data_IF_589429844845
#
_entry.id   IF_589429844845
#
_cell.length_a   1.000
_cell.length_b   1.000
_cell.length_c   1.000
_cell.angle_alpha   90.00
_cell.angle_beta   90.00
_cell.angle_gamma   90.00
#
_symmetry.space_group_name_H-M   'P 1'
#
loop_
_entity.id
_entity.type
_entity.pdbx_description
1 polymer ?
#
# COMPACT_ATOMS: atom_id res chain seq x y z
N UNK A 1 -9.82 2.07 1.92
CA UNK A 1 -8.78 3.14 2.54
C UNK A 1 -8.14 3.66 1.37
N UNK A 2 -8.16 4.82 1.13
CA UNK A 2 -7.32 5.56 0.23
C UNK A 2 -6.23 6.36 1.04
N UNK A 3 -5.00 6.36 0.64
CA UNK A 3 -3.85 7.13 0.77
C UNK A 3 -2.64 7.68 0.44
N UNK A 4 -2.17 9.10 0.27
CA UNK A 4 -1.34 9.37 -0.09
C UNK A 4 -0.43 9.49 1.51
N UNK A 5 0.71 8.65 1.86
CA UNK A 5 1.23 8.68 3.17
C UNK A 5 2.61 9.43 2.79
N UNK A 6 2.32 9.95 4.42
CA UNK A 6 3.49 10.80 4.29
C UNK A 6 5.34 10.55 4.36
N UNK A 7 5.52 10.24 3.00
CA UNK A 7 6.80 9.81 2.86
C UNK A 7 7.74 10.35 3.81
N UNK A 8 8.28 11.63 3.91
CA UNK A 8 8.99 12.63 4.87
C UNK A 8 8.79 12.21 6.38
N UNK A 9 8.07 11.27 6.67
CA UNK A 9 7.56 10.84 8.52
C UNK A 9 8.68 9.29 8.08
N UNK A 10 9.20 9.19 7.15
CA UNK A 10 9.96 7.95 7.02
C UNK A 10 9.52 6.60 6.95
N UNK A 11 10.44 5.78 7.05
CA UNK A 11 10.22 4.28 6.16
C UNK A 11 8.76 3.93 7.62
N UNK A 12 9.45 3.49 8.68
CA UNK A 12 8.77 3.03 9.93
C UNK A 12 7.29 3.40 9.62
N UNK A 13 6.66 4.39 9.90
CA UNK A 13 5.73 5.23 9.87
C UNK A 13 5.04 4.82 8.33
N UNK A 14 5.68 5.06 7.44
CA UNK A 14 4.62 4.64 6.30
C UNK A 14 4.23 3.06 6.20
N UNK A 15 5.37 1.61 6.68
CA UNK A 15 4.83 0.78 6.67
C UNK A 15 4.46 0.19 7.55
N UNK A 16 4.02 1.29 8.69
CA UNK A 16 2.92 1.24 9.87
C UNK A 16 1.82 1.27 9.77
N UNK A 17 1.19 2.42 8.54
CA UNK A 17 0.21 2.70 7.88
C UNK A 17 -0.01 1.54 6.66
N UNK A 18 0.84 0.83 5.89
CA UNK A 18 0.28 -0.04 5.05
C UNK A 18 -0.35 -1.35 6.07
N UNK A 19 0.34 -1.64 7.35
CA UNK A 19 0.12 -2.83 8.04
C UNK A 19 -1.09 -2.70 8.42
N UNK A 20 -1.31 -1.73 9.49
CA UNK A 20 -2.47 -1.61 10.61
C UNK A 20 -3.57 -1.27 9.34
N UNK A 21 -3.45 -0.49 8.48
CA UNK A 21 -4.56 -0.72 7.34
C UNK A 21 -5.70 -2.21 6.47
N UNK A 22 -4.46 -3.16 7.03
CA UNK A 22 -4.95 -4.74 7.18
C UNK A 22 -6.25 -4.79 7.93
N UNK A 23 -5.87 -4.66 8.86
CA UNK A 23 -7.26 -4.53 10.41
C UNK A 23 -7.87 -3.89 10.48
N UNK A 24 -8.05 -2.42 10.11
CA UNK A 24 -9.51 -1.56 9.58
C UNK A 24 -10.15 -1.75 8.30
N UNK A 25 -9.19 -2.79 7.56
CA UNK A 25 -10.47 -3.11 6.14
C UNK A 25 -11.39 -4.27 6.60
N UNK A 26 -12.40 -3.86 5.96
CA UNK A 26 -13.58 -5.26 5.84
C UNK A 26 -13.19 -6.29 4.78
N UNK A 27 -13.42 -6.92 4.76
CA UNK A 27 -13.43 -8.63 4.05
C UNK A 27 -13.49 -7.77 2.75
N UNK A 28 -13.17 -8.30 1.62
CA UNK A 28 -13.04 -7.50 -0.09
C UNK A 28 -12.26 -6.02 0.37
N UNK A 29 -12.11 -5.13 1.40
CA UNK A 29 -11.50 -4.17 1.43
C UNK A 29 -10.69 -4.06 0.45
N UNK A 30 -10.52 -2.51 0.23
CA UNK A 30 -9.50 -2.46 -0.55
C UNK A 30 -8.41 -1.48 0.34
N UNK A 31 -6.72 -1.14 0.37
CA UNK A 31 -5.79 -0.34 0.17
C UNK A 31 -5.63 0.22 -0.61
N UNK A 32 -5.80 1.52 -1.65
CA UNK A 32 -5.59 2.29 -2.30
C UNK A 32 -4.03 3.25 -1.96
N UNK A 33 -3.08 3.03 -2.26
CA UNK A 33 -1.98 3.92 -1.88
C UNK A 33 -1.46 4.88 -3.35
N UNK A 34 -0.95 5.87 -3.71
CA UNK A 34 -0.14 7.00 -4.43
C UNK A 34 1.17 7.15 -4.01
N UNK A 35 2.22 6.52 -4.60
CA UNK A 35 4.04 6.84 -3.87
C UNK A 35 4.65 7.43 -5.42
N UNK A 36 5.45 7.94 -5.04
CA UNK A 36 6.57 8.41 -6.23
C UNK A 36 7.68 6.89 -6.02
N UNK A 37 8.38 6.41 -7.24
CA UNK A 37 8.98 5.46 -7.61
C UNK A 37 10.14 6.01 -6.58
N UNK A 38 10.50 6.76 -6.15
CA UNK A 38 12.47 7.31 -5.88
C UNK A 38 11.66 7.55 -4.39
N UNK A 39 10.58 7.69 -3.95
CA UNK A 39 10.36 8.02 -2.68
C UNK A 39 10.25 6.64 -2.09
N UNK A 40 10.40 5.17 -2.51
CA UNK A 40 10.66 3.84 -2.32
C UNK A 40 8.77 3.46 -2.55
N UNK A 41 8.91 3.62 -3.82
CA UNK A 41 7.47 2.79 -3.96
C UNK A 41 8.02 1.35 -3.97
N UNK A 42 8.70 0.64 -4.62
CA UNK A 42 8.96 -0.66 -4.71
C UNK A 42 9.04 -1.19 -3.32
N UNK A 43 9.86 -0.44 -2.14
CA UNK A 43 9.47 -0.68 -0.93
C UNK A 43 8.05 -1.02 -0.13
N UNK A 44 6.98 -0.09 -0.75
CA UNK A 44 6.08 0.20 -0.16
C UNK A 44 5.26 -1.39 -0.56
N UNK A 45 5.20 -1.20 -2.20
CA UNK A 45 4.76 -3.01 -2.75
C UNK A 45 5.37 -4.13 -2.04
N UNK A 46 6.93 -4.14 -1.73
CA UNK A 46 6.76 -5.29 -1.29
C UNK A 46 6.27 -5.42 0.24
N UNK A 47 5.91 -4.56 1.19
CA UNK A 47 5.48 -4.81 2.15
C UNK A 47 3.73 -4.62 1.89
N UNK A 48 2.94 -4.06 0.89
CA UNK A 48 1.80 -4.43 0.69
C UNK A 48 1.76 -6.32 0.53
N UNK A 49 2.46 -6.82 -0.53
CA UNK A 49 2.44 -7.82 -0.63
C UNK A 49 2.80 -8.59 0.21
N UNK A 50 3.73 -8.97 1.74
CA UNK A 50 3.73 -9.44 3.24
C UNK A 50 2.38 -9.38 3.36
N UNK A 51 1.97 -7.93 4.02
CA UNK A 51 0.44 -8.10 4.95
C UNK A 51 -0.55 -8.74 4.02
N UNK A 52 -0.92 -8.22 2.59
CA UNK A 52 -1.95 -8.76 2.08
C UNK A 52 -2.30 -10.31 1.26
N UNK A 53 -0.50 -10.07 1.15
CA UNK A 53 -0.63 -11.09 0.57
C UNK A 53 -0.54 -11.40 -1.52
N UNK A 54 -1.31 -9.86 -1.66
CA UNK A 54 -1.65 -9.71 -2.99
C UNK A 54 -1.23 -7.89 -3.14
N UNK A 55 -0.55 -7.39 -4.66
CA UNK A 55 -0.43 -6.20 -4.62
C UNK A 55 -0.47 -5.64 -6.26
N UNK A 56 -1.24 -5.18 -6.67
CA UNK A 56 -1.19 -4.76 -7.96
C UNK A 56 -1.00 -2.86 -8.36
N UNK A 57 -0.05 -3.24 -9.03
CA UNK A 57 -0.05 -1.55 -9.83
C UNK A 57 -1.28 -1.09 -10.95
N UNK A 58 -2.11 -0.50 -10.43
CA UNK A 58 -2.80 -0.43 -11.21
C UNK A 58 -2.86 1.26 -12.28
N UNK A 59 -1.89 2.02 -11.57
CA UNK A 59 -0.99 3.14 -12.84
C UNK A 59 0.37 3.42 -12.62
N UNK A 60 0.63 4.01 -13.66
CA UNK A 60 1.98 4.59 -13.55
C UNK A 60 2.23 5.79 -14.46
N UNK A 61 2.06 6.84 -13.80
CA UNK A 61 2.21 8.40 -14.63
C UNK A 61 3.38 9.29 -13.94
N UNK A 62 4.00 10.02 -14.97
CA UNK A 62 4.88 10.50 -13.76
C UNK A 62 5.99 9.99 -13.12
N UNK A 63 6.44 9.33 -13.53
CA UNK A 63 7.13 8.17 -11.25
C UNK A 63 6.22 7.78 -10.31
N UNK A 64 4.78 8.65 -10.55
CA UNK A 64 4.17 7.94 -9.61
C UNK A 64 3.21 6.26 -9.55
N UNK A 65 3.28 6.05 -8.54
CA UNK A 65 2.44 4.18 -8.82
C UNK A 65 1.02 4.82 -7.78
N UNK A 66 0.08 3.80 -8.07
CA UNK A 66 -1.01 3.47 -7.78
C UNK A 66 -1.45 2.30 -7.48
N UNK A 67 -1.08 1.53 -5.94
CA UNK A 67 -1.13 0.26 -5.79
C UNK A 67 -2.05 -0.10 -4.85
N UNK A 68 -2.58 -0.99 -5.01
CA UNK A 68 -3.80 -1.62 -4.39
C UNK A 68 -3.69 -3.02 -3.90
N UNK A 69 -3.91 -3.11 -2.73
CA UNK A 69 -4.11 -4.71 -2.35
C UNK A 69 -5.71 -4.82 -1.43
N UNK A 70 -6.37 -5.84 -1.51
CA UNK A 70 -7.11 -6.01 -1.55
C UNK A 70 -7.30 -7.40 -0.39
N UNK A 71 -8.01 -7.38 1.00
CA UNK A 71 -7.97 -7.92 2.26
C UNK A 71 -9.17 -9.19 2.03
N UNK A 72 -8.56 -9.97 1.29
CA UNK A 72 -9.22 -11.08 0.83
C UNK A 72 -9.64 -11.95 2.00
N UNK A 73 -10.62 -12.60 1.90
CA UNK A 73 -11.77 -13.73 3.01
C UNK A 73 -10.37 -14.53 3.55
N UNK A 74 -10.35 -14.38 4.63
CA UNK A 74 -9.58 -15.88 5.23
C UNK A 74 -10.00 -16.88 5.11
N UNK A 75 -10.03 -18.31 4.32
CA UNK A 75 -10.59 -19.36 4.24
C UNK A 75 -11.11 -19.68 5.80
#
# INVERSE_FOLDING_TARGET
IISNPPIRAGKEVVHRILKEAYDHLVEEGQLVIVIQKKQGAPSAQKKMQEVFGNVERIALDKGYWILVSTKEKGE
#
